data_IF_292777810471
#
_entry.id   IF_292777810471
#
_cell.length_a   1.000
_cell.length_b   1.000
_cell.length_c   1.000
_cell.angle_alpha   90.00
_cell.angle_beta   90.00
_cell.angle_gamma   90.00
#
_symmetry.space_group_name_H-M   'P 1'
#
loop_
_entity.id
_entity.type
_entity.pdbx_description
1 polymer ?
#
# COMPACT_ATOMS: atom_id res chain seq x y z
N UNK A 1 9.78 -0.86 -11.39
CA UNK A 1 8.63 -1.54 -10.63
C UNK A 1 8.93 -0.52 -9.02
N UNK A 2 7.97 -0.38 -8.37
CA UNK A 2 8.69 -0.11 -6.88
C UNK A 2 7.40 -1.07 -5.97
N UNK A 3 8.40 -1.39 -5.64
CA UNK A 3 7.99 -3.17 -4.88
C UNK A 3 7.48 -2.81 -3.49
N UNK A 4 6.17 -2.01 -3.62
CA UNK A 4 5.64 -1.60 -2.28
C UNK A 4 5.79 -2.56 -0.90
N UNK A 5 6.25 -3.84 -1.16
CA UNK A 5 6.57 -4.95 -0.03
C UNK A 5 8.03 -4.54 0.64
N UNK A 6 8.94 -3.88 0.19
CA UNK A 6 9.84 -3.39 0.50
C UNK A 6 10.37 -2.06 1.30
N UNK A 7 8.70 -1.33 0.88
CA UNK A 7 8.80 -0.19 1.91
C UNK A 7 8.09 -0.15 3.42
N UNK A 8 8.93 0.42 3.96
CA UNK A 8 8.51 0.50 5.46
C UNK A 8 7.26 1.41 5.67
N UNK A 9 6.77 1.16 6.92
CA UNK A 9 5.74 1.33 6.86
C UNK A 9 5.52 3.83 6.72
N UNK A 10 6.51 4.08 7.16
CA UNK A 10 6.87 5.76 7.09
C UNK A 10 7.01 5.33 5.23
N UNK A 11 7.76 4.96 4.58
CA UNK A 11 7.94 4.94 2.91
C UNK A 11 6.52 4.26 2.97
N UNK A 12 5.26 3.97 2.83
CA UNK A 12 4.20 3.28 2.72
C UNK A 12 3.33 4.97 2.72
N UNK A 13 3.40 5.59 4.59
CA UNK A 13 2.83 6.65 4.21
C UNK A 13 3.00 7.72 3.25
N UNK A 14 4.54 7.69 2.93
CA UNK A 14 5.12 8.92 1.63
C UNK A 14 4.53 8.86 0.70
N UNK A 15 4.35 7.37 0.06
CA UNK A 15 3.93 6.52 -0.93
C UNK A 15 2.20 7.27 -1.60
N UNK A 16 1.44 6.70 -0.67
CA UNK A 16 0.02 7.08 -0.24
C UNK A 16 0.14 8.46 -0.29
N UNK A 17 0.85 9.52 0.36
CA UNK A 17 0.58 10.80 0.28
C UNK A 17 0.89 11.42 -1.16
N UNK A 18 2.28 10.56 -2.06
CA UNK A 18 2.51 11.01 -3.38
C UNK A 18 1.71 10.62 -4.22
N UNK A 19 0.87 9.63 -4.34
CA UNK A 19 -0.73 9.43 -5.41
C UNK A 19 -1.88 9.93 -4.45
N UNK A 20 -1.85 11.15 -4.23
CA UNK A 20 -3.17 12.03 -3.20
C UNK A 20 -4.06 10.86 -1.98
N UNK A 21 -3.35 9.72 -2.05
CA UNK A 21 -4.33 8.93 -1.13
C UNK A 21 -4.25 9.08 0.25
N UNK A 22 -5.43 8.80 1.01
CA UNK A 22 -4.95 9.43 2.24
C UNK A 22 -4.26 8.75 3.68
N UNK A 23 -3.19 9.07 4.47
CA UNK A 23 -2.49 8.01 5.74
C UNK A 23 -3.66 6.72 5.95
N UNK A 24 -4.74 7.29 6.29
CA UNK A 24 -5.04 5.62 6.47
C UNK A 24 -4.35 4.24 5.61
N UNK A 25 -4.66 4.87 4.49
CA UNK A 25 -4.61 3.80 3.31
C UNK A 25 -3.28 2.79 3.40
N UNK A 26 -2.22 3.81 4.21
CA UNK A 26 -0.80 3.05 4.25
C UNK A 26 -1.08 2.12 5.39
N UNK A 27 -1.54 2.22 6.19
CA UNK A 27 -2.02 1.17 7.40
C UNK A 27 -3.00 0.18 7.02
N UNK A 28 -3.71 0.00 6.16
CA UNK A 28 -4.46 -0.65 5.17
C UNK A 28 -3.36 -1.53 4.41
N UNK A 29 -2.53 -0.69 3.36
CA UNK A 29 -1.03 -1.09 2.86
C UNK A 29 -0.08 -2.22 3.61
N UNK A 30 0.36 -1.85 4.92
CA UNK A 30 0.83 -2.13 5.53
C UNK A 30 0.15 -3.26 6.15
N UNK A 31 -0.39 -3.51 6.65
CA UNK A 31 -1.72 -5.01 7.09
C UNK A 31 -1.48 -6.19 6.16
N UNK A 32 -1.56 -5.23 5.20
CA UNK A 32 -1.81 -6.95 3.35
C UNK A 32 -0.10 -7.21 3.26
N UNK A 33 0.54 -5.87 3.65
CA UNK A 33 1.88 -6.81 3.32
C UNK A 33 2.65 -7.69 4.30
N UNK A 34 2.28 -7.31 5.75
CA UNK A 34 2.43 -7.76 6.85
C UNK A 34 2.31 -9.33 7.10
N UNK A 35 1.00 -9.25 6.67
CA UNK A 35 0.08 -10.44 6.90
C UNK A 35 -0.31 -11.07 5.72
N UNK A 36 -0.77 -10.77 4.51
CA UNK A 36 -1.04 -11.70 3.80
C UNK A 36 -0.04 -11.90 2.36
N UNK A 37 1.39 -11.95 2.68
CA UNK A 37 2.45 -11.79 1.91
C UNK A 37 1.97 -11.23 0.47
N UNK A 38 0.96 -10.35 0.09
CA UNK A 38 0.51 -10.10 -0.69
C UNK A 38 1.28 -9.79 -2.34
N UNK A 39 1.66 -11.21 -3.28
CA UNK A 39 2.80 -10.70 -4.48
C UNK A 39 2.35 -9.56 -5.31
N UNK A 40 1.19 -8.84 -5.88
CA UNK A 40 0.92 -7.61 -6.18
C UNK A 40 -0.14 -6.91 -5.64
N UNK A 41 0.39 -5.55 -6.11
CA UNK A 41 -0.51 -4.36 -6.33
C UNK A 41 -1.94 -4.53 -6.82
N UNK A 42 -2.04 -5.35 -7.34
CA UNK A 42 -3.38 -5.74 -8.45
C UNK A 42 -4.12 -6.96 -7.77
N UNK A 43 -3.68 -7.60 -6.22
CA UNK A 43 -4.48 -8.35 -5.60
C UNK A 43 -5.13 -7.55 -4.65
N UNK A 44 -4.75 -6.53 -4.10
CA UNK A 44 -5.63 -5.16 -3.72
C UNK A 44 -6.38 -4.52 -4.06
N UNK A 45 -7.87 -5.52 -4.02
CA UNK A 45 -8.98 -4.98 -4.42
C UNK A 45 -9.84 -4.02 -3.48
N UNK A 46 -9.16 -3.91 -2.40
CA UNK A 46 -9.72 -2.14 -1.30
C UNK A 46 -9.13 -1.38 -1.49
N UNK A 47 -8.05 -1.44 -2.72
CA UNK A 47 -7.38 0.04 -3.08
C UNK A 47 -7.50 0.38 -4.58
N UNK A 48 -7.61 -0.38 -4.89
CA UNK A 48 -7.95 -0.43 -7.16
C UNK A 48 -9.27 0.13 -7.07
N UNK A 49 -10.40 0.54 -6.07
CA UNK A 49 -11.58 1.04 -6.40
C UNK A 49 -11.51 2.45 -6.38
N UNK A 50 -10.54 3.33 -6.55
CA UNK A 50 -10.48 4.77 -6.13
C UNK A 50 -9.70 5.70 -6.67
N UNK A 51 -9.04 4.81 -7.98
CA UNK A 51 -8.07 5.33 -8.49
C UNK A 51 -8.45 5.23 -10.14
#
# INVERSE_FOLDING_TARGET
MINIKDLNFKELENWVKSVGLPKFRAKQLSKWIYNKKVSSYDEMTDISKDL
#
